data_IF_725724259246
#
_entry.id   IF_725724259246
#
_cell.length_a   1.000
_cell.length_b   1.000
_cell.length_c   1.000
_cell.angle_alpha   90.00
_cell.angle_beta   90.00
_cell.angle_gamma   90.00
#
_symmetry.space_group_name_H-M   'P 1'
#
loop_
_entity.id
_entity.type
_entity.pdbx_description
1 polymer ?
#
# COMPACT_ATOMS: atom_id res chain seq x y z
N UNK A 1 4.01 -14.14 -32.43
CA UNK A 1 3.95 -15.09 -32.08
C UNK A 1 3.61 -14.50 -30.98
N UNK A 2 2.73 -15.12 -30.01
CA UNK A 2 2.25 -14.35 -28.18
C UNK A 2 3.73 -14.77 -27.40
N UNK A 3 3.98 -14.29 -26.45
CA UNK A 3 5.67 -14.31 -25.52
C UNK A 3 4.30 -15.56 -24.51
N UNK A 4 5.22 -16.46 -23.78
CA UNK A 4 4.45 -17.29 -22.96
C UNK A 4 4.75 -16.15 -21.60
N UNK A 5 3.17 -16.02 -21.22
CA UNK A 5 2.96 -15.02 -19.98
C UNK A 5 3.72 -15.82 -18.74
N UNK A 6 5.20 -15.11 -17.90
CA UNK A 6 5.73 -15.81 -17.01
C UNK A 6 4.53 -15.20 -15.90
N UNK A 7 4.39 -15.63 -14.42
CA UNK A 7 4.29 -15.30 -13.51
C UNK A 7 5.05 -15.66 -12.43
N UNK A 8 5.78 -14.35 -12.14
CA UNK A 8 7.12 -14.31 -11.41
C UNK A 8 6.95 -14.23 -10.33
N UNK A 9 7.00 -14.55 -8.76
CA UNK A 9 6.56 -14.80 -7.54
C UNK A 9 6.79 -13.32 -7.23
N UNK A 10 6.16 -12.71 -6.32
CA UNK A 10 6.40 -11.22 -5.76
C UNK A 10 6.72 -11.44 -4.34
N UNK A 11 7.23 -10.54 -3.39
CA UNK A 11 7.19 -10.44 -1.95
C UNK A 11 7.88 -8.69 -1.86
N UNK A 12 6.90 -8.49 -1.64
CA UNK A 12 6.78 -6.90 -0.81
C UNK A 12 8.36 -6.92 0.13
N UNK A 13 9.32 -5.88 -0.45
CA UNK A 13 10.08 -5.52 0.33
C UNK A 13 10.83 -4.43 0.23
N UNK A 14 10.27 -3.87 1.48
CA UNK A 14 10.60 -2.22 1.81
C UNK A 14 11.55 -1.79 2.29
N UNK A 15 12.60 -1.35 1.70
CA UNK A 15 14.38 -1.40 2.78
C UNK A 15 13.99 -0.09 3.70
N UNK A 16 14.71 -0.91 4.83
CA UNK A 16 14.83 -0.15 6.09
C UNK A 16 15.19 1.12 6.18
N UNK A 17 15.96 1.68 4.95
CA UNK A 17 16.09 2.76 4.56
C UNK A 17 15.43 4.12 4.35
N UNK A 18 14.11 3.11 3.58
CA UNK A 18 13.41 4.07 3.50
C UNK A 18 11.51 4.65 4.52
N UNK A 19 12.03 3.42 5.41
CA UNK A 19 11.20 3.44 6.41
C UNK A 19 11.95 4.51 7.78
N UNK A 20 13.46 4.62 7.64
CA UNK A 20 14.02 5.87 8.38
C UNK A 20 13.67 7.07 7.45
N UNK A 21 13.71 6.99 6.23
CA UNK A 21 13.18 8.46 5.63
C UNK A 21 12.03 8.74 6.06
N UNK A 22 11.31 8.04 5.77
CA UNK A 22 9.72 8.03 6.39
C UNK A 22 9.61 8.33 7.81
N UNK A 23 10.38 8.38 8.93
CA UNK A 23 10.76 8.43 9.91
C UNK A 23 10.79 10.44 10.22
N UNK A 24 11.98 10.22 9.25
CA UNK A 24 12.99 11.51 9.50
C UNK A 24 11.89 12.70 8.73
N UNK A 25 11.10 12.66 8.12
CA UNK A 25 10.26 13.11 7.18
C UNK A 25 8.83 13.42 7.69
N UNK A 26 8.11 12.81 8.90
CA UNK A 26 7.28 13.01 9.72
C UNK A 26 7.78 13.41 10.91
N UNK A 27 8.94 13.60 11.40
CA UNK A 27 9.36 14.33 12.31
C UNK A 27 9.93 15.90 11.83
N UNK A 28 10.27 15.76 10.80
CA UNK A 28 10.71 17.18 10.54
C UNK A 28 9.29 18.07 9.50
N UNK A 29 8.27 17.65 9.65
CA UNK A 29 7.01 18.15 9.38
C UNK A 29 6.80 19.46 9.45
N UNK A 30 6.67 20.24 8.65
CA UNK A 30 6.29 22.08 8.94
C UNK A 30 4.73 22.18 9.02
N UNK A 31 4.36 21.95 9.79
CA UNK A 31 2.72 22.58 10.49
C UNK A 31 1.61 23.81 9.82
N UNK A 32 1.16 23.67 9.01
CA UNK A 32 0.35 25.28 8.97
C UNK A 32 -0.35 25.36 10.19
N UNK A 33 -0.56 27.02 9.81
CA UNK A 33 -1.68 27.54 11.31
C UNK A 33 -2.91 26.24 11.20
N UNK A 34 -3.34 26.57 13.05
CA UNK A 34 -5.01 25.85 13.15
C UNK A 34 -5.98 26.16 11.66
N UNK A 35 -6.86 25.54 11.79
CA UNK A 35 -8.39 25.91 10.68
C UNK A 35 -9.32 26.90 11.48
N UNK A 36 -10.18 27.38 10.72
CA UNK A 36 -10.89 28.61 11.50
C UNK A 36 -12.19 27.44 11.72
N UNK A 37 -12.64 26.34 11.22
CA UNK A 37 -13.78 25.86 12.05
C UNK A 37 -13.25 24.56 13.41
N UNK A 38 -14.07 24.39 13.43
CA UNK A 38 -14.40 23.58 15.05
C UNK A 38 -14.73 22.00 14.93
N UNK A 39 -15.10 22.00 13.01
CA UNK A 39 -15.63 21.14 12.67
C UNK A 39 -14.60 20.44 10.87
N UNK A 40 -15.16 19.21 10.38
CA UNK A 40 -14.26 18.76 9.39
C UNK A 40 -14.60 19.96 7.84
N UNK A 41 -15.18 20.42 7.75
CA UNK A 41 -15.81 21.30 6.79
C UNK A 41 -14.70 22.12 5.67
N UNK A 42 -13.28 22.07 6.60
CA UNK A 42 -11.90 22.72 5.54
C UNK A 42 -11.38 21.36 5.59
N UNK A 43 -11.56 20.25 5.42
CA UNK A 43 -11.04 19.26 5.36
C UNK A 43 -10.50 18.46 6.90
N UNK A 44 -9.06 18.15 6.69
CA UNK A 44 -8.77 17.24 8.08
C UNK A 44 -8.11 18.13 8.91
N UNK A 45 -8.60 18.56 10.43
CA UNK A 45 -8.06 19.24 11.25
C UNK A 45 -6.77 18.93 12.00
N UNK A 46 -5.95 20.09 11.63
CA UNK A 46 -4.47 20.06 12.09
C UNK A 46 -4.18 19.22 13.32
N UNK A 47 -4.92 18.97 14.51
CA UNK A 47 -4.51 18.29 15.68
C UNK A 47 -4.79 16.91 15.09
N UNK A 48 -5.51 16.49 14.37
CA UNK A 48 -5.62 14.77 13.62
C UNK A 48 -4.58 14.32 13.14
N UNK A 49 -4.23 15.09 12.03
CA UNK A 49 -3.24 15.07 11.19
C UNK A 49 -1.93 14.69 11.81
N UNK A 50 -1.83 15.41 12.91
CA UNK A 50 0.22 15.20 13.64
C UNK A 50 -0.79 14.51 14.13
N UNK A 51 -2.10 13.96 15.39
CA UNK A 51 -1.91 12.50 15.84
C UNK A 51 -1.83 11.23 14.44
N UNK A 52 -2.17 11.15 13.63
CA UNK A 52 -2.33 10.26 12.53
C UNK A 52 -0.41 10.12 12.31
N UNK A 53 0.61 11.40 12.01
CA UNK A 53 1.48 11.86 11.75
C UNK A 53 3.03 10.92 12.89
N UNK A 54 2.08 11.36 13.69
CA UNK A 54 2.74 10.85 15.31
C UNK A 54 2.65 9.30 15.14
N UNK A 55 1.61 8.78 15.30
CA UNK A 55 1.58 7.16 15.25
C UNK A 55 2.62 6.73 14.31
N UNK A 56 2.25 6.96 12.88
CA UNK A 56 2.81 6.88 11.35
C UNK A 56 4.39 6.51 11.96
N UNK A 57 5.12 8.04 12.57
CA UNK A 57 6.50 7.85 12.72
C UNK A 57 6.83 6.79 14.05
N UNK A 58 5.96 6.74 14.93
CA UNK A 58 6.55 5.98 16.41
C UNK A 58 5.85 4.52 16.61
N UNK A 59 4.69 4.12 16.34
CA UNK A 59 3.99 3.05 16.65
C UNK A 59 3.67 2.42 15.71
N UNK A 60 3.45 2.63 14.45
CA UNK A 60 2.77 1.95 12.89
C UNK A 60 4.36 0.90 12.79
N UNK A 61 3.70 -0.62 12.95
CA UNK A 61 4.80 -1.12 12.69
C UNK A 61 4.53 -1.61 11.12
N UNK A 62 5.66 -0.80 10.47
CA UNK A 62 5.45 -1.50 8.92
C UNK A 62 5.81 -2.99 8.73
N UNK A 63 6.75 -3.75 9.15
CA UNK A 63 6.82 -4.95 9.34
C UNK A 63 5.91 -5.52 8.96
N UNK A 64 5.05 -5.80 10.15
CA UNK A 64 3.64 -6.15 10.39
C UNK A 64 3.02 -5.87 9.10
N UNK A 65 2.81 -4.72 8.66
CA UNK A 65 2.10 -4.61 7.29
C UNK A 65 3.09 -5.29 5.94
N UNK A 66 3.77 -5.54 6.00
CA UNK A 66 4.88 -5.78 4.60
C UNK A 66 4.71 -7.58 5.19
N UNK A 67 4.60 -7.98 6.42
CA UNK A 67 4.33 -9.90 6.50
C UNK A 67 3.26 -9.97 6.45
N UNK A 68 1.89 -9.38 6.48
CA UNK A 68 0.13 -9.19 6.50
C UNK A 68 0.21 -9.20 4.69
N UNK A 69 0.89 -8.52 3.59
CA UNK A 69 0.78 -8.32 2.26
C UNK A 69 1.19 -9.93 1.63
N UNK A 70 2.73 -10.11 2.62
CA UNK A 70 3.86 -11.51 2.01
C UNK A 70 2.73 -12.24 2.48
N UNK A 71 1.87 -12.38 3.47
CA UNK A 71 0.84 -13.89 3.38
C UNK A 71 -0.13 -14.08 2.48
N UNK A 72 -0.04 -13.54 1.07
CA UNK A 72 -0.77 -13.93 0.17
C UNK A 72 -0.02 -13.96 -0.98
N UNK A 73 -0.39 -14.27 -2.04
CA UNK A 73 0.26 -15.41 -3.63
C UNK A 73 0.18 -14.13 -4.04
N UNK A 74 1.74 -13.41 -4.26
CA UNK A 74 1.85 -12.44 -5.34
C UNK A 74 2.10 -12.73 -6.60
N UNK A 75 2.41 -12.16 -7.48
CA UNK A 75 2.90 -12.26 -8.69
C UNK A 75 3.00 -10.96 -9.46
N UNK A 76 4.07 -10.93 -10.34
CA UNK A 76 4.45 -9.78 -11.77
C UNK A 76 4.34 -10.76 -12.36
N UNK A 77 3.68 -10.09 -13.84
CA UNK A 77 3.58 -10.37 -15.02
C UNK A 77 4.20 -9.32 -15.93
N UNK A 78 4.62 -9.45 -17.33
CA UNK A 78 4.90 -8.20 -18.54
C UNK A 78 3.63 -8.75 -19.22
N UNK A 79 2.70 -7.49 -19.24
CA UNK A 79 1.98 -7.21 -20.36
C UNK A 79 2.27 -5.94 -21.13
N UNK A 80 2.42 -6.25 -22.39
CA UNK A 80 2.46 -5.60 -23.12
C UNK A 80 3.73 -4.18 -22.86
N UNK A 81 5.28 -4.85 -22.10
CA UNK A 81 5.75 -3.67 -21.94
C UNK A 81 5.62 -3.30 -20.06
N UNK A 82 4.52 -3.50 -19.70
CA UNK A 82 3.90 -3.11 -18.41
C UNK A 82 4.51 -4.27 -17.17
N UNK A 83 4.98 -3.84 -16.03
CA UNK A 83 5.10 -5.13 -15.23
C UNK A 83 3.71 -4.62 -14.31
N UNK A 84 3.14 -5.76 -13.98
CA UNK A 84 1.45 -5.95 -13.97
C UNK A 84 1.54 -6.67 -12.16
N UNK A 85 1.69 -6.47 -11.14
CA UNK A 85 1.45 -7.00 -10.01
C UNK A 85 0.04 -7.32 -9.50
N UNK A 86 -0.24 -8.42 -9.38
CA UNK A 86 -1.27 -8.90 -8.25
C UNK A 86 -1.45 -10.19 -7.80
N UNK A 87 -2.37 -10.37 -7.06
CA UNK A 87 -2.46 -11.33 -6.16
C UNK A 87 -3.49 -12.77 -6.73
N UNK A 88 -2.95 -13.47 -6.55
CA UNK A 88 -3.93 -14.52 -6.76
C UNK A 88 -3.93 -15.52 -6.25
N UNK A 89 -5.10 -15.43 -6.04
CA UNK A 89 -6.12 -16.37 -4.33
C UNK A 89 -6.58 -17.55 -5.36
N UNK A 90 -5.99 -19.21 -5.87
CA UNK A 90 -6.43 -20.51 -6.22
C UNK A 90 -7.44 -20.76 -5.23
N UNK A 91 -8.42 -21.45 -6.05
CA UNK A 91 -9.47 -22.43 -5.74
C UNK A 91 -8.97 -23.69 -5.98
N UNK A 92 -9.02 -24.42 -4.48
CA UNK A 92 -8.53 -25.89 -4.83
C UNK A 92 -9.47 -26.53 -5.67
N UNK A 93 -10.33 -26.20 -6.25
CA UNK A 93 -11.49 -26.71 -7.06
C UNK A 93 -10.85 -26.22 -8.53
N UNK A 94 -11.22 -27.67 -9.44
CA UNK A 94 -10.70 -27.41 -10.70
C UNK A 94 -11.14 -26.41 -11.80
N UNK A 95 -12.63 -26.43 -11.32
CA UNK A 95 -13.67 -25.87 -12.28
C UNK A 95 -13.89 -24.24 -11.84
N UNK A 96 -13.28 -24.04 -10.58
CA UNK A 96 -13.82 -22.65 -9.98
C UNK A 96 -14.07 -21.67 -11.21
N UNK A 97 -14.98 -20.89 -11.09
CA UNK A 97 -14.92 -19.59 -11.99
C UNK A 97 -14.11 -18.48 -11.80
N UNK A 98 -13.35 -18.18 -12.85
CA UNK A 98 -12.09 -17.41 -12.47
C UNK A 98 -13.34 -15.89 -11.90
N UNK A 99 -12.87 -14.76 -11.08
CA UNK A 99 -12.90 -13.80 -10.71
C UNK A 99 -11.75 -12.78 -10.92
N UNK A 100 -11.93 -11.71 -11.33
CA UNK A 100 -11.33 -10.70 -11.47
C UNK A 100 -11.57 -9.54 -10.33
N UNK A 101 -11.15 -8.75 -9.16
CA UNK A 101 -11.33 -8.16 -8.88
C UNK A 101 -10.33 -7.10 -8.98
N UNK A 102 -11.15 -5.40 -9.05
CA UNK A 102 -9.97 -4.58 -9.48
C UNK A 102 -10.28 -3.37 -8.16
N UNK A 103 -9.06 -2.91 -7.87
CA UNK A 103 -9.31 -1.46 -6.76
C UNK A 103 -9.84 -0.46 -7.45
N UNK A 104 -10.02 0.83 -7.43
CA UNK A 104 -10.27 2.27 -7.93
C UNK A 104 -9.00 3.17 -7.09
N UNK A 105 -9.02 4.69 -7.17
CA UNK A 105 -8.44 5.49 -6.44
C UNK A 105 -9.45 5.66 -4.72
N UNK A 106 -8.82 6.01 -3.97
CA UNK A 106 -7.49 5.96 -3.52
C UNK A 106 -6.54 4.69 -2.95
N UNK A 107 -7.46 3.72 -3.38
CA UNK A 107 -7.34 2.27 -2.48
C UNK A 107 -6.00 1.77 -3.40
N UNK A 108 -5.50 0.63 -3.05
CA UNK A 108 -4.97 -0.78 -3.93
C UNK A 108 -5.39 -1.69 -3.40
N UNK A 109 -4.42 -3.06 -4.43
CA UNK A 109 -4.25 -4.15 -3.96
C UNK A 109 -3.50 -4.28 -2.61
#
# INVERSE_FOLDING_TARGET
MIRPFTLDPFQAEVPEADLEHLRARLAGARWPERETVDDWSQGVPLDYLREVAEYWRTAHDWRRAERDLNSLDQFVTDIEGHSIHFIHARSPHAEALPIVITHGWPGSV
#
